data_IF_278158761462
#
_entry.id   IF_278158761462
#
_cell.length_a   1.000
_cell.length_b   1.000
_cell.length_c   1.000
_cell.angle_alpha   90.00
_cell.angle_beta   90.00
_cell.angle_gamma   90.00
#
_symmetry.space_group_name_H-M   'P 1'
#
loop_
_entity.id
_entity.type
_entity.pdbx_description
1 polymer ?
#
# COMPACT_ATOMS: atom_id res chain seq x y z
N UNK A 1 10.99 -3.22 -25.03
CA UNK A 1 12.47 -2.82 -23.98
C UNK A 1 11.44 -2.19 -23.06
N UNK A 2 11.85 -2.58 -22.07
CA UNK A 2 10.57 -1.42 -20.73
C UNK A 2 12.21 -1.22 -20.19
N UNK A 3 11.74 0.36 -20.00
CA UNK A 3 13.05 0.91 -19.20
C UNK A 3 12.84 0.78 -17.43
N UNK A 4 13.70 0.28 -16.71
CA UNK A 4 13.17 -0.05 -15.79
C UNK A 4 13.11 1.33 -14.67
N UNK A 5 13.30 2.33 -14.74
CA UNK A 5 12.99 4.00 -14.56
C UNK A 5 11.76 4.06 -14.26
N UNK A 6 10.88 3.78 -15.29
CA UNK A 6 9.38 3.97 -15.25
C UNK A 6 8.86 2.68 -14.39
N UNK A 7 8.86 2.14 -13.19
CA UNK A 7 8.48 1.18 -12.38
C UNK A 7 8.45 1.81 -11.19
N UNK A 8 9.19 2.67 -10.77
CA UNK A 8 9.34 3.18 -9.26
C UNK A 8 10.05 1.92 -8.17
N UNK A 9 11.14 1.38 -9.05
CA UNK A 9 11.79 0.65 -8.03
C UNK A 9 12.59 1.21 -7.03
N UNK A 10 12.48 1.00 -5.75
CA UNK A 10 13.12 0.66 -4.61
C UNK A 10 13.88 -0.08 -3.91
N UNK A 11 14.79 -0.56 -3.30
CA UNK A 11 15.48 -1.50 -2.60
C UNK A 11 15.32 -0.88 -1.32
N UNK A 12 15.19 -1.98 -0.34
CA UNK A 12 14.63 -2.17 0.64
C UNK A 12 16.26 -2.23 1.70
N UNK A 13 15.91 -1.04 2.44
CA UNK A 13 16.81 -0.98 3.45
C UNK A 13 17.21 -2.11 4.21
N UNK A 14 18.25 -2.61 4.69
CA UNK A 14 18.22 -3.83 6.01
C UNK A 14 17.63 -3.87 7.22
N UNK A 15 17.52 -2.97 7.75
CA UNK A 15 17.30 -2.42 8.95
C UNK A 15 15.19 -2.29 8.95
N UNK A 16 14.66 -1.73 7.43
CA UNK A 16 13.21 -2.02 7.51
C UNK A 16 12.98 -3.45 6.72
N UNK A 17 13.83 -4.22 6.76
CA UNK A 17 13.25 -5.67 6.12
C UNK A 17 13.49 -6.44 7.36
N UNK A 18 14.68 -6.18 8.39
CA UNK A 18 14.21 -6.71 9.46
C UNK A 18 13.37 -6.61 10.45
N UNK A 19 12.41 -5.33 10.28
CA UNK A 19 11.47 -5.21 11.20
C UNK A 19 9.81 -6.01 10.30
N UNK A 20 10.01 -5.54 8.75
CA UNK A 20 8.58 -6.66 8.16
C UNK A 20 8.99 -7.86 8.33
N UNK A 21 10.09 -8.58 8.44
CA UNK A 21 10.20 -9.97 8.75
C UNK A 21 9.89 -10.45 10.15
N UNK A 22 10.90 -9.39 11.30
CA UNK A 22 10.20 -9.50 12.41
C UNK A 22 8.62 -10.01 12.98
N UNK A 23 8.05 -8.72 12.52
CA UNK A 23 6.25 -8.46 12.66
C UNK A 23 6.01 -9.81 11.44
N UNK A 24 5.80 -9.99 10.51
CA UNK A 24 5.14 -11.05 10.13
C UNK A 24 5.46 -12.47 10.79
N UNK A 25 6.25 -12.80 11.68
CA UNK A 25 6.73 -14.03 12.00
C UNK A 25 6.00 -13.80 13.30
N UNK A 26 6.39 -12.80 13.83
CA UNK A 26 5.44 -12.78 15.23
C UNK A 26 3.54 -13.00 15.30
N UNK A 27 3.15 -12.53 13.98
CA UNK A 27 1.41 -12.57 13.51
C UNK A 27 1.60 -14.07 13.18
N UNK A 28 2.09 -14.65 12.49
CA UNK A 28 1.80 -15.83 12.24
C UNK A 28 2.94 -17.02 13.56
N UNK A 29 3.30 -16.86 14.26
CA UNK A 29 3.49 -17.44 15.33
C UNK A 29 2.39 -17.30 16.67
N UNK A 30 1.72 -15.88 16.71
CA UNK A 30 0.91 -15.87 17.86
C UNK A 30 -0.61 -16.64 17.41
N UNK A 31 -0.86 -17.40 16.63
CA UNK A 31 -1.83 -17.90 16.07
C UNK A 31 -1.91 -19.32 15.91
N UNK A 32 -0.16 -19.77 15.91
CA UNK A 32 0.02 -21.07 15.63
C UNK A 32 0.36 -21.90 17.05
N UNK A 33 -1.09 -22.65 17.78
CA UNK A 33 -1.15 -23.94 18.40
C UNK A 33 -0.98 -25.16 17.37
N UNK A 34 -1.02 -24.82 16.29
CA UNK A 34 -0.50 -25.99 14.97
C UNK A 34 -0.20 -25.61 14.53
N UNK A 35 1.92 -26.63 14.58
CA UNK A 35 2.86 -26.70 14.12
C UNK A 35 2.70 -26.58 12.64
N UNK A 36 2.96 -25.34 11.80
CA UNK A 36 3.02 -25.09 10.91
C UNK A 36 4.58 -25.97 10.25
N UNK A 37 4.23 -27.13 9.49
CA UNK A 37 5.44 -28.27 9.08
C UNK A 37 5.65 -27.65 7.42
N UNK A 38 4.82 -26.78 7.07
CA UNK A 38 5.85 -25.97 5.54
C UNK A 38 5.38 -24.45 5.20
N UNK A 39 6.40 -23.83 4.90
CA UNK A 39 6.47 -22.39 4.74
C UNK A 39 6.64 -22.17 4.08
N UNK A 40 5.88 -21.64 2.91
CA UNK A 40 6.58 -21.48 1.62
C UNK A 40 6.53 -19.88 1.60
N UNK A 41 6.80 -19.09 0.91
CA UNK A 41 7.54 -17.50 0.97
C UNK A 41 7.24 -17.09 -0.61
N UNK A 42 6.22 -16.12 -0.67
CA UNK A 42 6.31 -15.37 -1.95
C UNK A 42 6.69 -14.03 -1.63
N UNK A 43 7.80 -13.37 -2.94
CA UNK A 43 7.62 -12.30 -2.96
C UNK A 43 7.82 -11.86 -4.44
N UNK A 44 6.70 -11.73 -5.06
CA UNK A 44 6.50 -10.85 -5.96
C UNK A 44 6.75 -10.05 -7.04
N UNK A 45 7.39 -9.41 -6.59
CA UNK A 45 8.79 -8.17 -6.59
C UNK A 45 10.43 -8.54 -6.09
N UNK A 46 10.43 -9.22 -6.44
CA UNK A 46 11.64 -9.95 -5.18
C UNK A 46 13.09 -8.80 -5.05
N UNK A 47 13.42 -8.40 -6.20
CA UNK A 47 14.20 -7.45 -6.72
C UNK A 47 15.87 -8.06 -6.09
N UNK A 48 16.57 -7.70 -5.25
CA UNK A 48 18.02 -8.61 -4.71
C UNK A 48 17.34 -9.47 -3.74
N UNK A 49 16.60 -9.92 -3.56
CA UNK A 49 15.88 -11.09 -2.60
C UNK A 49 16.24 -10.81 -0.87
N UNK A 50 16.20 -9.44 -0.98
CA UNK A 50 16.60 -9.10 0.51
C UNK A 50 15.52 -9.64 1.89
N UNK A 51 13.96 -9.20 1.66
CA UNK A 51 12.53 -9.73 2.25
C UNK A 51 13.32 -11.19 2.08
N UNK A 52 13.06 -11.85 1.30
CA UNK A 52 13.20 -13.40 1.37
C UNK A 52 13.95 -14.03 2.09
N UNK A 53 15.43 -13.14 1.81
CA UNK A 53 16.74 -13.68 2.96
C UNK A 53 16.30 -13.79 4.19
N UNK A 54 16.10 -12.21 4.77
CA UNK A 54 15.72 -11.70 5.80
C UNK A 54 14.50 -12.62 6.63
N UNK A 55 13.45 -13.16 6.03
CA UNK A 55 12.60 -14.26 6.69
C UNK A 55 12.82 -14.98 7.01
N UNK A 56 13.48 -15.65 5.65
CA UNK A 56 14.19 -17.03 5.98
C UNK A 56 15.01 -17.15 7.24
N UNK A 57 16.31 -15.80 7.37
CA UNK A 57 16.77 -16.23 8.68
C UNK A 57 16.28 -16.30 10.11
N UNK A 58 14.77 -15.36 9.92
CA UNK A 58 13.99 -15.00 11.03
C UNK A 58 13.68 -16.23 11.78
N UNK A 59 12.44 -16.83 10.50
CA UNK A 59 12.22 -18.74 10.56
C UNK A 59 13.22 -19.30 11.02
N UNK A 60 14.54 -19.41 10.78
CA UNK A 60 15.70 -20.24 11.02
C UNK A 60 16.07 -20.18 12.06
N UNK A 61 15.59 -19.05 12.75
CA UNK A 61 16.64 -18.54 14.33
C UNK A 61 15.50 -18.48 15.24
N UNK A 62 14.17 -18.34 14.96
CA UNK A 62 13.32 -18.01 15.87
C UNK A 62 12.48 -19.46 15.92
N UNK A 63 12.56 -20.56 15.53
CA UNK A 63 11.60 -21.38 14.87
C UNK A 63 12.37 -22.84 14.48
N UNK A 64 13.29 -22.78 14.09
CA UNK A 64 14.45 -23.78 13.41
C UNK A 64 13.83 -24.14 12.00
N UNK A 65 12.46 -23.75 11.24
CA UNK A 65 12.00 -24.32 10.29
C UNK A 65 13.03 -23.68 9.01
N UNK A 66 12.88 -24.21 7.83
CA UNK A 66 13.93 -23.61 6.84
C UNK A 66 12.48 -23.73 5.72
N UNK A 67 12.02 -22.25 5.47
CA UNK A 67 11.18 -21.79 4.08
C UNK A 67 11.52 -22.00 3.31
N UNK A 68 10.21 -22.42 2.06
CA UNK A 68 10.45 -22.40 0.79
C UNK A 68 10.54 -21.26 0.15
N UNK A 69 11.06 -20.43 -0.60
CA UNK A 69 11.16 -19.31 -1.07
C UNK A 69 11.09 -19.03 -2.74
N UNK A 70 10.24 -18.52 -3.36
CA UNK A 70 10.14 -18.00 -4.38
C UNK A 70 9.92 -16.48 -4.35
N UNK A 71 10.54 -16.31 -5.32
CA UNK A 71 11.01 -14.72 -5.93
C UNK A 71 10.86 -14.55 -7.37
N UNK A 72 9.89 -13.80 -7.70
CA UNK A 72 9.46 -13.06 -9.27
C UNK A 72 9.83 -11.34 -9.22
N UNK A 73 10.82 -11.20 -10.76
CA UNK A 73 11.02 -10.18 -10.86
C UNK A 73 11.84 -10.24 -12.18
N UNK A 74 11.00 -9.13 -12.94
CA UNK A 74 11.39 -8.73 -14.19
C UNK A 74 12.52 -8.41 -14.74
N UNK A 75 13.84 -7.99 -13.73
CA UNK A 75 14.96 -7.72 -14.08
C UNK A 75 15.68 -8.78 -14.34
N UNK A 76 16.64 -9.07 -15.50
CA UNK A 76 17.37 -10.18 -15.22
C UNK A 76 18.54 -10.01 -15.03
N UNK A 77 19.19 -9.37 -14.55
CA UNK A 77 20.35 -8.87 -14.03
C UNK A 77 20.01 -9.41 -12.10
N UNK A 78 18.85 -8.88 -11.97
CA UNK A 78 18.54 -8.97 -10.30
C UNK A 78 18.56 -10.52 -9.82
N UNK A 79 17.71 -11.21 -11.15
CA UNK A 79 17.30 -12.91 -11.24
C UNK A 79 18.59 -13.40 -10.84
N UNK A 80 19.32 -13.41 -12.13
CA UNK A 80 20.89 -13.57 -12.25
C UNK A 80 21.97 -13.71 -11.12
N UNK A 81 21.73 -12.70 -10.03
CA UNK A 81 22.38 -12.44 -8.90
C UNK A 81 22.23 -12.94 -7.75
N UNK A 82 20.57 -13.20 -7.80
CA UNK A 82 20.23 -14.02 -6.96
C UNK A 82 19.94 -15.44 -7.05
N UNK A 83 19.96 -16.03 -7.76
CA UNK A 83 20.57 -17.65 -8.30
C UNK A 83 22.13 -17.92 -8.07
N UNK A 84 22.64 -16.77 -8.03
CA UNK A 84 23.83 -17.15 -7.06
C UNK A 84 24.35 -17.15 -6.10
N UNK A 85 24.06 -16.03 -5.50
CA UNK A 85 23.79 -15.86 -3.84
C UNK A 85 23.05 -16.87 -2.67
N UNK A 86 21.72 -17.13 -3.38
CA UNK A 86 20.72 -18.26 -2.68
C UNK A 86 21.07 -19.79 -2.92
N UNK A 87 20.51 -20.38 -2.03
CA UNK A 87 20.79 -22.27 -2.10
C UNK A 87 19.26 -22.54 -2.76
N UNK A 88 19.81 -23.00 -4.14
CA UNK A 88 18.86 -23.80 -4.84
C UNK A 88 18.21 -24.95 -3.80
N UNK A 89 18.12 -24.72 -3.20
CA UNK A 89 17.36 -25.96 -2.58
C UNK A 89 16.07 -25.94 -1.78
N UNK A 90 16.51 -23.98 -1.73
CA UNK A 90 15.04 -23.17 -0.85
C UNK A 90 14.83 -22.20 -1.30
N UNK A 91 15.38 -21.37 -2.43
CA UNK A 91 15.42 -20.38 -3.10
C UNK A 91 14.72 -20.50 -4.77
N UNK A 92 13.57 -20.15 -5.20
CA UNK A 92 12.85 -20.36 -6.67
C UNK A 92 12.88 -19.22 -7.06
N UNK A 93 13.65 -19.16 -7.99
CA UNK A 93 13.21 -17.24 -8.87
C UNK A 93 13.06 -17.40 -10.28
N UNK A 94 11.97 -16.58 -10.57
CA UNK A 94 11.51 -16.43 -12.16
C UNK A 94 11.67 -15.23 -12.44
N UNK A 95 12.44 -15.17 -13.89
CA UNK A 95 12.49 -13.73 -14.04
C UNK A 95 11.11 -13.48 -15.26
N UNK A 96 10.02 -13.04 -14.80
CA UNK A 96 9.01 -13.11 -15.67
C UNK A 96 8.24 -11.73 -15.29
N UNK A 97 7.40 -11.21 -15.70
CA UNK A 97 5.85 -10.07 -15.52
C UNK A 97 5.15 -10.72 -14.24
N UNK A 98 5.44 -10.16 -13.06
CA UNK A 98 3.95 -10.87 -12.52
C UNK A 98 2.59 -10.50 -12.34
N UNK A 99 2.63 -9.12 -13.28
CA UNK A 99 0.98 -8.60 -13.20
C UNK A 99 0.29 -8.91 -14.66
N UNK A 100 1.15 -9.48 -15.16
CA UNK A 100 0.85 -9.73 -16.56
C UNK A 100 1.66 -11.09 -17.10
N UNK A 101 1.59 -11.72 -16.56
CA UNK A 101 2.48 -13.43 -16.96
C UNK A 101 2.10 -13.60 -18.33
N UNK A 102 1.06 -13.64 -18.63
CA UNK A 102 0.47 -14.55 -19.90
C UNK A 102 -0.68 -13.31 -20.48
N UNK A 103 -0.92 -13.28 -21.66
CA UNK A 103 -2.00 -12.93 -22.34
C UNK A 103 -3.31 -13.85 -22.59
N UNK A 104 -2.84 -15.06 -22.40
CA UNK A 104 -4.09 -16.04 -22.33
C UNK A 104 -4.95 -16.76 -21.36
N UNK A 105 -4.22 -16.07 -20.01
CA UNK A 105 -4.67 -16.61 -18.58
C UNK A 105 -4.67 -15.32 -17.64
N UNK A 106 -5.37 -15.34 -16.60
CA UNK A 106 -5.53 -14.64 -15.69
C UNK A 106 -4.00 -14.72 -14.78
N UNK A 107 -3.49 -14.19 -14.22
CA UNK A 107 -2.46 -13.69 -13.38
C UNK A 107 -1.89 -14.82 -12.10
N UNK A 108 -3.02 -15.03 -11.20
CA UNK A 108 -3.44 -15.38 -10.24
C UNK A 108 -3.32 -17.42 -11.26
N UNK A 109 -4.21 -17.35 -11.93
CA UNK A 109 -4.02 -19.07 -12.79
C UNK A 109 -2.48 -19.18 -12.90
N UNK A 110 -2.14 -18.25 -13.40
CA UNK A 110 -0.54 -18.41 -14.28
C UNK A 110 0.16 -18.74 -13.19
N UNK A 111 0.06 -18.06 -12.24
CA UNK A 111 0.94 -18.20 -10.84
C UNK A 111 0.85 -19.69 -9.95
N UNK A 112 -0.59 -19.86 -10.00
CA UNK A 112 -1.20 -21.00 -9.35
C UNK A 112 -0.66 -22.30 -9.49
N UNK A 113 -0.25 -22.83 -10.77
CA UNK A 113 0.17 -23.36 -11.94
C UNK A 113 1.48 -23.93 -11.44
N UNK A 114 2.09 -22.61 -11.24
CA UNK A 114 3.63 -23.00 -10.68
C UNK A 114 3.97 -22.77 -9.22
N UNK A 115 3.45 -22.09 -8.15
CA UNK A 115 3.53 -21.84 -6.98
C UNK A 115 2.18 -22.31 -6.67
N UNK A 116 2.53 -23.42 -6.10
CA UNK A 116 1.61 -23.78 -4.70
C UNK A 116 1.87 -23.78 -3.17
N UNK A 117 0.52 -23.72 -2.55
CA UNK A 117 -0.04 -23.91 -0.85
C UNK A 117 1.12 -22.74 -0.34
N UNK A 118 1.15 -21.24 -0.54
CA UNK A 118 1.79 -19.97 -0.30
C UNK A 118 0.79 -19.52 0.88
N UNK A 119 2.13 -19.99 1.82
CA UNK A 119 1.21 -19.64 3.74
C UNK A 119 2.07 -18.09 3.81
N UNK A 120 3.02 -17.20 3.04
CA UNK A 120 3.28 -16.14 3.57
C UNK A 120 3.58 -15.34 1.94
N UNK A 121 3.52 -14.10 2.29
CA UNK A 121 4.05 -13.02 1.27
C UNK A 121 4.52 -11.70 2.00
N UNK A 122 5.56 -11.51 1.67
CA UNK A 122 6.55 -10.60 1.85
C UNK A 122 6.97 -9.35 0.55
N UNK A 123 6.79 -8.05 0.74
CA UNK A 123 6.98 -7.57 -0.23
C UNK A 123 6.91 -5.94 -0.12
N UNK A 124 8.01 -5.58 -1.09
CA UNK A 124 7.86 -4.22 -1.47
C UNK A 124 8.04 -3.82 -2.92
N UNK A 125 6.56 -3.60 -3.39
CA UNK A 125 6.00 -3.88 -4.70
C UNK A 125 6.37 -2.26 -5.18
N UNK A 126 6.85 -1.93 -6.53
CA UNK A 126 7.02 -0.96 -6.85
C UNK A 126 6.13 -0.15 -6.69
N UNK A 127 6.38 1.49 -6.54
CA UNK A 127 5.15 2.52 -6.48
C UNK A 127 5.07 3.40 -7.10
N UNK A 128 4.76 2.92 -8.35
CA UNK A 128 4.41 4.16 -9.05
C UNK A 128 3.10 4.49 -9.72
N UNK A 129 2.66 5.91 -9.62
CA UNK A 129 1.67 6.61 -9.90
C UNK A 129 1.27 6.39 -11.50
N UNK A 130 2.35 6.49 -12.12
CA UNK A 130 2.07 6.63 -13.41
C UNK A 130 1.62 5.10 -14.47
N UNK A 131 0.78 5.03 -14.85
CA UNK A 131 -0.15 4.44 -16.01
C UNK A 131 1.05 2.88 -16.57
N UNK A 132 1.60 2.14 -15.97
CA UNK A 132 2.22 1.21 -16.42
C UNK A 132 1.62 -0.07 -17.40
N UNK A 133 0.10 -0.16 -17.01
CA UNK A 133 -0.25 -1.20 -18.19
C UNK A 133 -1.77 -0.69 -18.17
N UNK A 134 -1.77 -0.86 -19.33
CA UNK A 134 -3.57 -0.90 -20.28
C UNK A 134 -4.44 -1.79 -19.39
N UNK A 135 -6.05 -0.38 -19.11
CA UNK A 135 -6.84 -0.79 -18.59
C UNK A 135 -7.85 -2.69 -19.17
N UNK A 136 -7.65 -2.31 -20.82
CA UNK A 136 -7.92 -3.90 -21.45
C UNK A 136 -7.09 -5.22 -20.56
N UNK A 137 -5.93 -4.98 -20.79
CA UNK A 137 -4.97 -5.82 -20.38
C UNK A 137 -4.91 -6.51 -18.81
N UNK A 138 -5.23 -5.38 -17.95
CA UNK A 138 -5.74 -5.55 -16.53
C UNK A 138 -6.97 -6.45 -16.27
N UNK A 139 -8.31 -5.80 -17.10
CA UNK A 139 -9.15 -6.52 -17.12
C UNK A 139 -9.10 -7.89 -17.65
N UNK A 140 -8.69 -8.04 -18.74
CA UNK A 140 -8.20 -9.41 -19.21
C UNK A 140 -7.58 -10.45 -18.55
N UNK A 141 -6.36 -9.55 -18.04
CA UNK A 141 -5.92 -11.02 -16.78
C UNK A 141 -7.02 -11.15 -15.07
N UNK A 142 -7.65 -10.30 -14.89
CA UNK A 142 -8.52 -10.76 -14.09
C UNK A 142 -8.55 -9.61 -12.44
N UNK A 143 -7.97 -8.31 -12.71
CA UNK A 143 -7.92 -7.03 -11.65
C UNK A 143 -9.37 -6.97 -12.00
N UNK A 144 -9.85 -6.22 -10.35
CA UNK A 144 -10.46 -5.13 -10.24
C UNK A 144 -9.94 -3.87 -9.86
N UNK A 145 -9.00 -3.77 -8.87
CA UNK A 145 -8.52 -2.21 -8.48
C UNK A 145 -7.36 -1.58 -9.37
N UNK A 146 -7.14 -2.30 -10.17
CA UNK A 146 -6.02 -1.62 -11.69
C UNK A 146 -7.35 -0.02 -12.71
N UNK A 147 -8.26 0.18 -12.33
CA UNK A 147 -8.90 0.81 -12.72
C UNK A 147 -8.65 2.23 -12.30
N UNK A 148 -8.58 3.35 -13.45
CA UNK A 148 -8.35 4.70 -13.34
C UNK A 148 -6.62 5.24 -13.26
N UNK A 149 -7.00 5.93 -12.17
CA UNK A 149 -5.48 6.24 -11.71
C UNK A 149 -5.33 5.30 -10.87
N UNK A 150 -3.95 4.61 -10.28
CA UNK A 150 -3.67 3.59 -9.32
C UNK A 150 -2.17 3.80 -8.77
N UNK A 151 -1.82 3.72 -7.77
CA UNK A 151 -0.16 3.35 -7.57
C UNK A 151 -0.25 1.71 -8.10
N UNK A 152 1.02 1.61 -8.27
CA UNK A 152 1.02 -0.12 -8.87
C UNK A 152 0.83 -1.43 -8.04
N UNK A 153 1.44 -1.01 -6.76
CA UNK A 153 1.13 -1.84 -5.59
C UNK A 153 -0.34 -2.49 -5.24
N UNK A 154 -0.92 -1.63 -5.90
CA UNK A 154 -2.15 -2.10 -5.70
C UNK A 154 -2.73 -3.19 -6.50
N UNK A 155 -2.22 -3.54 -7.57
CA UNK A 155 -2.32 -4.86 -8.49
C UNK A 155 -1.42 -5.74 -7.57
N UNK A 156 -0.52 -5.53 -7.39
CA UNK A 156 0.32 -6.65 -6.48
C UNK A 156 -0.24 -7.08 -5.03
N UNK A 157 -0.96 -6.30 -4.41
CA UNK A 157 -1.61 -6.55 -3.15
C UNK A 157 -3.06 -7.48 -3.82
N UNK A 158 -3.68 -7.20 -4.48
CA UNK A 158 -4.53 -7.77 -5.35
C UNK A 158 -4.65 -9.16 -5.78
N UNK A 159 -3.47 -9.33 -6.04
CA UNK A 159 -2.68 -9.96 -7.21
C UNK A 159 -2.15 -11.55 -5.78
N UNK A 160 -1.26 -11.03 -4.67
CA UNK A 160 -1.06 -11.85 -3.53
C UNK A 160 -2.68 -12.39 -2.87
N UNK A 161 -3.16 -11.70 -2.46
CA UNK A 161 -4.35 -12.09 -2.08
C UNK A 161 -5.22 -13.23 -2.69
N UNK A 162 -5.23 -13.03 -3.91
CA UNK A 162 -5.58 -14.46 -4.44
C UNK A 162 -5.11 -15.87 -4.94
N UNK A 163 -3.62 -15.29 -4.90
CA UNK A 163 -2.13 -16.63 -4.34
C UNK A 163 -2.18 -17.46 -2.45
N UNK A 164 -2.50 -16.46 -2.19
CA UNK A 164 -2.41 -16.25 -0.33
C UNK A 164 -3.69 -17.79 -0.33
N UNK A 165 -2.69 -18.95 0.65
CA UNK A 165 -3.79 -19.53 0.50
C UNK A 165 -4.62 -19.26 1.95
N UNK A 166 -6.08 -19.90 2.16
CA UNK A 166 -7.08 -19.38 3.36
C UNK A 166 -6.17 -19.56 4.77
N UNK A 167 -5.98 -18.12 5.47
CA UNK A 167 -5.02 -18.27 6.64
C UNK A 167 -3.95 -18.22 6.71
N UNK A 168 -3.67 -17.84 5.06
CA UNK A 168 -1.86 -17.39 5.24
C UNK A 168 -1.66 -15.83 5.60
N UNK A 169 -0.39 -15.52 5.39
CA UNK A 169 -0.19 -14.38 6.06
C UNK A 169 0.04 -13.33 4.51
N UNK A 170 0.25 -12.11 4.83
CA UNK A 170 1.24 -11.20 3.65
C UNK A 170 1.53 -9.76 4.54
N UNK A 171 2.62 -9.31 4.49
CA UNK A 171 3.23 -8.06 4.68
C UNK A 171 3.73 -7.39 3.58
N UNK A 172 3.45 -6.26 3.26
CA UNK A 172 4.01 -4.96 2.25
C UNK A 172 3.90 -3.86 3.22
N UNK A 173 5.33 -3.17 2.15
CA UNK A 173 5.51 -2.54 2.04
C UNK A 173 5.34 -1.10 1.05
N UNK A 174 4.03 -0.40 1.52
CA UNK A 174 3.38 1.16 0.78
C UNK A 174 3.56 2.14 0.54
N UNK A 175 3.16 2.87 0.14
CA UNK A 175 3.73 4.47 0.16
C UNK A 175 2.02 4.26 0.95
N UNK A 176 1.71 5.54 1.87
CA UNK A 176 0.27 5.96 2.25
C UNK A 176 -0.80 6.49 1.43
N UNK A 177 -0.44 6.11 -0.18
CA UNK A 177 -1.64 6.50 -0.91
C UNK A 177 -2.53 5.90 -0.39
N UNK A 178 -2.58 4.41 0.12
CA UNK A 178 -3.58 3.73 0.44
C UNK A 178 -4.69 4.26 1.29
N UNK A 179 -3.95 5.60 2.90
CA UNK A 179 -4.97 6.58 3.09
C UNK A 179 -5.82 7.43 2.36
N UNK A 180 -5.58 8.08 1.36
CA UNK A 180 -6.11 8.58 0.66
C UNK A 180 -7.88 8.23 -0.17
N UNK A 181 -8.14 8.97 -0.27
CA UNK A 181 -9.62 9.19 -0.86
C UNK A 181 -9.69 8.08 -2.14
N UNK A 182 -8.88 8.44 -3.02
CA UNK A 182 -8.44 7.26 -4.49
C UNK A 182 -8.84 5.97 -4.14
N UNK A 183 -8.19 4.95 -2.91
CA UNK A 183 -8.32 3.95 -2.34
C UNK A 183 -9.54 3.27 -1.50
N UNK A 184 -10.42 4.33 -1.41
CA UNK A 184 -11.92 4.04 -0.70
C UNK A 184 -12.18 2.20 -0.70
N UNK A 185 -12.11 2.11 -2.43
CA UNK A 185 -12.95 0.87 -2.33
C UNK A 185 -11.77 -0.71 -2.37
N UNK A 186 -10.57 0.12 -2.67
CA UNK A 186 -9.78 -1.17 -1.70
C UNK A 186 -9.51 -0.79 -0.44
N UNK A 187 -9.56 -0.45 0.33
CA UNK A 187 -9.99 -0.47 1.64
C UNK A 187 -11.16 -0.97 2.46
N UNK A 188 -12.50 -0.76 1.64
CA UNK A 188 -13.73 -1.51 1.81
C UNK A 188 -13.39 -2.88 1.69
N UNK A 189 -12.80 -3.63 0.51
CA UNK A 189 -12.98 -4.71 0.27
C UNK A 189 -11.78 -5.36 1.16
N UNK A 190 -10.39 -4.52 1.84
CA UNK A 190 -9.83 -5.24 2.98
C UNK A 190 -10.75 -5.76 4.13
N UNK A 191 -11.13 -4.70 4.23
CA UNK A 191 -11.99 -4.77 5.80
C UNK A 191 -13.02 -5.76 5.92
N UNK A 192 -13.85 -5.46 4.79
CA UNK A 192 -14.82 -7.10 4.74
C UNK A 192 -14.48 -8.42 4.42
N UNK A 193 -13.57 -8.24 3.75
CA UNK A 193 -12.81 -10.00 3.34
C UNK A 193 -11.43 -10.74 3.86
N UNK A 194 -10.49 -9.71 4.35
CA UNK A 194 -9.36 -9.98 5.66
C UNK A 194 -9.61 -9.80 6.74
N UNK A 195 -8.78 -10.13 7.75
CA UNK A 195 -8.36 -9.48 9.00
C UNK A 195 -6.92 -8.87 8.82
N UNK A 196 -7.19 -7.43 9.27
CA UNK A 196 -5.94 -6.72 9.18
C UNK A 196 -5.34 -6.43 10.63
N UNK A 197 -4.15 -7.39 10.46
CA UNK A 197 -3.36 -7.75 11.78
C UNK A 197 -2.51 -6.04 12.15
N UNK A 198 -1.86 -5.67 11.11
CA UNK A 198 -1.20 -4.57 11.67
C UNK A 198 -1.59 -3.49 10.39
N UNK A 199 -1.34 -2.31 10.68
CA UNK A 199 -0.98 -0.64 10.02
C UNK A 199 -0.04 -0.23 11.24
N UNK A 200 0.91 0.23 10.21
CA UNK A 200 2.37 0.92 11.02
C UNK A 200 2.97 1.76 9.79
N UNK A 201 2.39 3.20 10.33
CA UNK A 201 2.82 4.27 9.45
C UNK A 201 4.24 5.34 9.82
N UNK A 202 4.83 4.52 9.41
CA UNK A 202 6.64 5.01 9.39
C UNK A 202 6.99 6.16 8.92
N UNK A 203 6.01 6.78 8.39
CA UNK A 203 6.63 8.48 7.72
C UNK A 203 7.66 7.97 6.57
N UNK A 204 7.65 9.51 6.33
CA UNK A 204 8.54 9.78 5.08
C UNK A 204 10.24 9.44 4.75
N UNK A 205 11.21 9.66 4.21
CA UNK A 205 12.46 9.73 3.93
C UNK A 205 13.13 7.87 5.02
N UNK A 206 12.57 7.01 4.66
CA UNK A 206 12.92 5.73 4.71
C UNK A 206 13.52 4.93 4.02
N UNK A 207 13.32 5.30 2.69
CA UNK A 207 14.24 5.42 1.38
C UNK A 207 15.40 6.46 0.53
N UNK A 208 16.40 5.88 0.41
CA UNK A 208 17.31 7.13 -0.21
C UNK A 208 16.49 7.45 -1.38
N UNK A 209 16.24 9.01 -1.46
CA UNK A 209 15.82 9.58 -2.45
C UNK A 209 14.17 9.71 -3.32
N UNK A 210 13.44 8.45 -1.65
CA UNK A 210 11.71 9.05 -2.14
C UNK A 210 11.28 9.56 -0.86
N UNK A 211 10.54 10.64 -1.48
CA UNK A 211 9.72 11.51 -0.47
C UNK A 211 8.15 11.24 -0.37
N UNK A 212 8.45 9.90 -0.47
CA UNK A 212 6.97 9.37 -0.50
C UNK A 212 6.36 8.73 1.27
N UNK A 213 5.59 8.97 2.01
CA UNK A 213 5.61 8.36 3.58
C UNK A 213 5.04 6.81 3.46
N UNK A 214 6.17 6.15 3.89
CA UNK A 214 5.81 4.79 3.98
C UNK A 214 5.03 3.86 4.96
N UNK A 215 4.20 2.88 4.87
CA UNK A 215 3.23 2.07 5.69
C UNK A 215 3.64 0.72 5.60
N UNK A 216 3.52 -0.19 6.76
CA UNK A 216 3.52 -1.61 6.53
C UNK A 216 2.24 -1.73 6.94
N UNK A 217 1.41 -2.76 6.20
CA UNK A 217 0.58 -3.31 6.05
C UNK A 217 0.49 -4.78 6.29
N UNK A 218 0.06 -5.65 7.28
CA UNK A 218 0.09 -6.77 7.51
C UNK A 218 -1.31 -7.46 7.49
N UNK A 219 -1.73 -8.30 6.65
CA UNK A 219 -2.71 -8.87 6.59
C UNK A 219 -3.12 -10.85 6.56
N UNK A 220 -3.93 -11.48 7.43
CA UNK A 220 -4.03 -12.34 7.17
C UNK A 220 -5.35 -12.73 6.55
N UNK A 221 -5.23 -13.43 5.03
CA UNK A 221 -6.15 -13.86 4.20
C UNK A 221 -7.56 -14.59 4.70
N UNK A 222 -7.87 -14.27 5.71
CA UNK A 222 -9.13 -14.78 6.34
C UNK A 222 -10.28 -13.60 6.54
N UNK A 223 -11.18 -13.63 6.53
CA UNK A 223 -12.93 -12.55 6.58
C UNK A 223 -12.68 -12.49 8.24
N UNK A 224 -13.04 -11.33 8.74
CA UNK A 224 -12.27 -10.67 9.82
C UNK A 224 -14.13 -11.15 10.83
N UNK A 225 -13.83 -11.37 11.86
CA UNK A 225 -14.53 -11.76 12.78
C UNK A 225 -15.09 -10.32 13.55
N UNK A 226 -16.36 -9.89 14.32
CA UNK A 226 -16.95 -8.97 14.96
C UNK A 226 -15.80 -8.42 16.31
N UNK A 227 -14.65 -9.31 16.21
CA UNK A 227 -13.52 -8.85 17.36
C UNK A 227 -12.70 -8.90 16.69
N UNK A 228 -12.20 -9.15 15.33
CA UNK A 228 -11.07 -8.88 14.38
C UNK A 228 -9.85 -7.60 15.32
N UNK A 229 -8.99 -7.36 15.69
CA UNK A 229 -8.22 -6.18 15.83
C UNK A 229 -7.00 -6.17 14.99
N UNK A 230 -7.01 -4.68 14.73
CA UNK A 230 -6.14 -4.37 14.32
C UNK A 230 -4.68 -4.03 14.81
N UNK A 231 -3.44 -4.13 15.09
CA UNK A 231 -2.26 -3.15 15.58
C UNK A 231 -1.88 -2.29 14.74
N UNK A 232 -2.26 -0.78 15.68
CA UNK A 232 -1.85 0.09 14.96
C UNK A 232 -0.88 1.15 15.85
N UNK A 233 0.45 1.33 14.93
CA UNK A 233 1.20 1.72 15.14
C UNK A 233 1.75 3.11 14.32
N UNK A 234 2.39 3.88 15.09
CA UNK A 234 3.18 5.69 14.48
C UNK A 234 4.20 5.63 15.02
N UNK A 235 5.61 5.69 13.90
CA UNK A 235 6.56 6.13 14.28
C UNK A 235 6.59 7.60 13.84
N UNK A 236 6.80 8.13 15.42
CA UNK A 236 7.04 9.66 15.36
C UNK A 236 8.45 10.08 15.24
N UNK A 237 8.31 11.80 15.13
CA UNK A 237 9.47 12.12 14.44
C UNK A 237 11.11 11.82 15.11
N UNK A 238 10.66 11.80 16.03
CA UNK A 238 12.26 11.76 17.60
C UNK A 238 12.58 10.10 16.98
N UNK A 239 11.61 9.45 17.40
CA UNK A 239 11.91 7.65 16.76
C UNK A 239 12.46 7.43 15.98
N UNK A 240 11.25 7.76 14.46
CA UNK A 240 12.25 7.81 12.94
C UNK A 240 13.37 8.58 13.06
N UNK A 241 13.94 9.71 13.81
CA UNK A 241 15.54 9.39 13.06
C UNK A 241 16.38 9.22 14.36
N UNK A 242 15.77 8.28 15.47
CA UNK A 242 16.86 7.18 16.46
C UNK A 242 16.66 6.23 15.25
N UNK A 243 15.89 5.61 14.63
CA UNK A 243 16.00 5.06 13.36
C UNK A 243 16.77 4.79 12.26
N UNK A 244 16.77 5.90 11.99
CA UNK A 244 17.66 6.47 10.39
C UNK A 244 18.67 6.17 10.83
N UNK A 245 19.36 7.10 12.40
CA UNK A 245 20.60 7.23 13.06
C UNK A 245 21.03 5.63 13.28
N UNK A 246 20.22 4.18 13.28
CA UNK A 246 21.14 3.42 13.95
C UNK A 246 20.90 2.83 15.17
N UNK A 247 20.36 3.95 15.86
CA UNK A 247 19.92 3.85 17.48
C UNK A 247 18.93 2.91 18.04
N UNK A 248 17.56 2.56 17.47
CA UNK A 248 16.71 2.28 17.39
C UNK A 248 16.24 1.22 16.68
N UNK A 249 15.94 -0.09 17.03
CA UNK A 249 15.12 -0.80 16.51
C UNK A 249 13.50 -0.96 16.55
N UNK A 250 13.16 -0.87 14.92
CA UNK A 250 11.61 -0.58 14.96
C UNK A 250 10.60 -1.53 15.53
N UNK A 251 11.09 -2.61 16.17
CA UNK A 251 10.11 -4.15 16.60
C UNK A 251 10.23 -3.67 17.59
N UNK A 252 11.41 -3.04 18.68
CA UNK A 252 11.40 -3.15 19.95
C UNK A 252 10.53 -2.17 20.18
N UNK A 253 10.55 -0.97 19.48
CA UNK A 253 9.45 0.30 19.42
C UNK A 253 8.20 0.12 19.53
N UNK A 254 7.48 -0.62 18.10
CA UNK A 254 6.47 -1.24 18.08
C UNK A 254 5.73 -2.02 18.97
N UNK A 255 6.60 -2.80 19.82
CA UNK A 255 5.74 -3.81 20.61
C UNK A 255 5.28 -2.78 22.05
N UNK A 256 6.54 -1.37 22.32
CA UNK A 256 6.31 -0.56 22.93
C UNK A 256 4.77 0.60 22.84
N UNK A 257 5.13 0.84 21.79
CA UNK A 257 3.54 2.08 21.38
C UNK A 257 2.78 1.64 20.33
N UNK A 258 2.74 0.21 20.35
CA UNK A 258 1.67 -0.07 19.35
C UNK A 258 0.54 -0.24 20.15
N UNK A 259 -1.01 -0.20 19.93
CA UNK A 259 -2.60 -0.45 20.21
C UNK A 259 -3.50 -0.96 19.48
N UNK A 260 -4.19 -1.88 19.61
CA UNK A 260 -5.45 -2.46 19.55
C UNK A 260 -6.25 -1.52 19.17
N UNK A 261 -6.99 -1.34 17.82
CA UNK A 261 -8.03 -1.14 17.55
C UNK A 261 -9.57 -2.39 17.18
N UNK A 262 -10.62 -2.55 17.30
CA UNK A 262 -11.30 -2.92 16.52
C UNK A 262 -11.87 -2.97 15.03
N UNK A 263 -11.78 -4.20 14.62
CA UNK A 263 -11.17 -3.72 12.74
C UNK A 263 -12.73 -2.86 12.20
N UNK A 264 -13.42 -3.41 12.79
CA UNK A 264 -14.82 -2.88 12.46
C UNK A 264 -15.33 -1.78 12.52
N UNK A 265 -14.61 -1.03 13.38
CA UNK A 265 -15.09 0.46 13.52
C UNK A 265 -13.99 1.28 12.50
N UNK A 266 -13.12 1.04 11.46
CA UNK A 266 -12.97 1.38 10.03
C UNK A 266 -13.77 1.61 9.26
N UNK A 267 -14.91 0.07 9.48
CA UNK A 267 -15.82 0.64 8.37
C UNK A 267 -16.81 1.49 8.45
N UNK A 268 -16.93 2.17 9.59
CA UNK A 268 -18.00 2.96 9.66
C UNK A 268 -17.48 4.16 9.94
N UNK A 269 -16.14 4.28 9.46
CA UNK A 269 -15.56 5.66 9.20
C UNK A 269 -15.81 5.71 7.85
N UNK A 270 -15.95 7.53 7.54
CA UNK A 270 -16.03 8.01 5.74
C UNK A 270 -14.72 7.64 5.56
N UNK A 271 -15.47 7.29 4.55
CA UNK A 271 -14.40 6.72 3.07
C UNK A 271 -13.30 5.44 3.44
N UNK A 272 -14.02 4.72 4.68
CA UNK A 272 -13.27 2.97 4.95
C UNK A 272 -11.70 4.18 5.71
N UNK A 273 -11.42 5.07 6.30
CA UNK A 273 -10.72 5.67 6.45
C UNK A 273 -10.05 4.76 7.65
N UNK A 274 -8.42 4.50 7.62
CA UNK A 274 -8.12 4.11 8.89
C UNK A 274 -7.43 4.69 9.43
N UNK A 275 -8.13 5.03 10.33
CA UNK A 275 -8.08 6.13 12.35
C UNK A 275 -6.92 4.99 12.97
N UNK A 276 -6.21 5.16 12.72
CA UNK A 276 -5.23 4.26 13.49
C UNK A 276 -4.49 5.12 15.08
N UNK A 277 -4.71 6.69 15.01
CA UNK A 277 -4.74 7.22 15.94
C UNK A 277 -5.31 7.35 17.43
N UNK A 278 -6.22 6.97 16.78
CA UNK A 278 -7.81 7.07 17.70
C UNK A 278 -7.73 5.79 18.45
N UNK A 279 -7.13 5.99 20.23
CA UNK A 279 -7.21 4.86 20.73
C UNK A 279 -8.39 4.63 21.60
N UNK A 280 -8.85 2.89 21.94
CA UNK A 280 -9.95 2.73 22.29
C UNK A 280 -11.07 3.28 23.35
N UNK A 281 -10.09 4.17 24.26
CA UNK A 281 -10.69 4.76 25.68
C UNK A 281 -11.57 6.24 25.03
N UNK A 282 -10.67 6.61 23.98
CA UNK A 282 -11.77 8.05 22.65
C UNK A 282 -12.82 7.87 21.91
N UNK A 283 -12.70 6.33 22.03
CA UNK A 283 -13.88 5.97 20.53
C UNK A 283 -15.55 6.44 21.48
N UNK A 284 -15.81 6.30 22.25
CA UNK A 284 -16.72 6.88 23.11
C UNK A 284 -16.90 8.47 23.11
N UNK A 285 -15.72 8.98 23.12
CA UNK A 285 -15.64 10.80 23.20
C UNK A 285 -15.73 10.96 21.69
N UNK A 286 -15.10 10.39 20.57
CA UNK A 286 -14.91 10.87 19.39
C UNK A 286 -16.47 10.58 18.62
N UNK A 287 -17.16 9.59 18.87
CA UNK A 287 -18.68 8.92 18.60
C UNK A 287 -19.85 9.85 19.12
N UNK A 288 -19.51 10.39 20.54
CA UNK A 288 -20.27 11.61 21.03
C UNK A 288 -20.12 12.84 20.15
N UNK A 289 -19.01 13.55 20.33
CA UNK A 289 -18.83 14.44 19.01
C UNK A 289 -19.20 14.43 17.73
N UNK A 290 -19.06 13.31 17.25
CA UNK A 290 -19.66 13.10 15.49
C UNK A 290 -20.78 13.40 15.40
N UNK A 291 -21.72 12.00 16.46
CA UNK A 291 -23.13 12.31 16.81
C UNK A 291 -24.43 13.56 16.99
N UNK A 292 -23.28 14.65 17.40
CA UNK A 292 -23.46 16.23 17.61
C UNK A 292 -23.25 17.21 16.58
N UNK A 293 -22.30 16.68 15.46
CA UNK A 293 -22.00 17.51 14.75
C UNK A 293 -22.93 17.54 13.42
N UNK A 294 -22.86 18.99 12.95
CA UNK A 294 -23.73 18.83 11.77
C UNK A 294 -22.87 18.61 10.48
N UNK A 295 -22.48 17.68 9.93
CA UNK A 295 -21.64 17.22 8.24
C UNK A 295 -21.40 18.97 7.53
N UNK A 296 -20.14 19.06 7.16
CA UNK A 296 -19.69 20.72 7.00
C UNK A 296 -19.83 20.34 5.09
N UNK A 297 -20.04 19.46 4.83
CA UNK A 297 -20.34 19.11 3.36
C UNK A 297 -22.00 19.11 3.22
N UNK A 298 -22.67 19.47 3.83
CA UNK A 298 -23.93 19.91 3.63
C UNK A 298 -24.36 21.39 4.00
N UNK A 299 -23.25 22.01 4.75
CA UNK A 299 -23.22 23.69 4.36
C UNK A 299 -22.54 24.22 3.79
N UNK A 300 -20.74 23.75 3.32
CA UNK A 300 -20.34 24.30 2.58
C UNK A 300 -19.50 23.35 1.68
N UNK A 301 -19.59 23.93 0.19
CA UNK A 301 -18.77 23.36 -0.55
C UNK A 301 -17.43 23.61 -0.58
N UNK A 302 -16.63 22.56 -0.38
CA UNK A 302 -15.58 22.39 -0.71
C UNK A 302 -14.46 21.92 -2.30
N UNK A 303 -13.82 22.58 -1.94
CA UNK A 303 -12.81 22.97 -3.67
C UNK A 303 -11.64 22.86 -3.16
N UNK A 304 -10.61 22.21 -4.31
CA UNK A 304 -9.33 22.71 -4.47
C UNK A 304 -8.85 24.48 -4.32
N UNK A 305 -8.32 24.66 -3.40
CA UNK A 305 -8.05 26.01 -3.59
C UNK A 305 -7.25 26.18 -5.16
N UNK A 306 -7.46 27.46 -5.06
CA UNK A 306 -6.17 27.93 -6.50
C UNK A 306 -5.04 27.67 -6.01
N UNK A 307 -3.94 27.10 -6.85
CA UNK A 307 -2.63 27.07 -6.65
C UNK A 307 -2.03 28.38 -7.61
N UNK A 308 -1.97 29.48 -6.99
CA UNK A 308 -1.58 30.88 -7.52
C UNK A 308 0.16 30.10 -8.17
N UNK A 309 0.98 29.38 -7.67
CA UNK A 309 1.96 29.35 -7.87
C UNK A 309 1.91 28.84 -9.53
N UNK A 310 1.17 27.99 -9.95
CA UNK A 310 1.27 27.38 -11.44
C UNK A 310 0.66 27.84 -12.08
N UNK A 311 -0.50 28.59 -11.89
CA UNK A 311 -1.51 29.49 -12.74
C UNK A 311 -0.87 31.08 -12.78
N UNK A 312 -0.63 31.88 -11.69
CA UNK A 312 -0.29 33.04 -11.75
C UNK A 312 -1.57 33.77 -11.24
N UNK A 313 -2.99 33.51 -12.14
CA UNK A 313 -3.36 34.14 -12.61
C UNK A 313 -4.95 33.35 -12.01
N UNK A 314 -5.96 34.03 -11.37
CA UNK A 314 -7.56 33.29 -11.26
C UNK A 314 -8.65 34.53 -11.24
N UNK A 315 -9.64 33.83 -11.77
CA UNK A 315 -10.93 34.37 -11.91
C UNK A 315 -12.08 33.88 -11.52
N UNK A 316 -12.52 35.24 -10.92
CA UNK A 316 -14.13 34.64 -9.92
C UNK A 316 -15.54 34.12 -10.12
N UNK A 317 -16.01 33.39 -10.33
CA UNK A 317 -17.10 32.99 -11.17
C UNK A 317 -18.07 33.82 -11.04
N UNK A 318 -19.23 34.75 -12.17
CA UNK A 318 -19.96 35.66 -11.36
C UNK A 318 -21.38 35.25 -11.17
N UNK A 319 -21.53 33.82 -11.31
CA UNK A 319 -22.82 33.05 -11.10
C UNK A 319 -22.43 32.58 -9.48
N UNK A 320 -21.21 31.74 -9.72
CA UNK A 320 -21.32 31.41 -7.77
C UNK A 320 -20.47 31.76 -7.31
N UNK A 321 -19.58 32.54 -7.46
CA UNK A 321 -18.98 33.10 -7.00
C UNK A 321 -17.54 32.38 -6.04
N UNK A 322 -17.07 31.40 -7.03
CA UNK A 322 -16.09 30.48 -7.01
C UNK A 322 -14.64 30.79 -7.28
N UNK A 323 -14.02 31.20 -7.12
CA UNK A 323 -12.46 31.77 -7.36
C UNK A 323 -11.19 30.16 -8.16
N UNK A 324 -11.13 30.53 -9.41
CA UNK A 324 -10.02 29.33 -10.04
C UNK A 324 -9.28 29.85 -10.78
N UNK A 325 -8.16 29.19 -11.26
CA UNK A 325 -6.86 29.23 -11.78
C UNK A 325 -7.47 29.51 -13.43
N UNK A 326 -6.73 30.27 -14.13
CA UNK A 326 -6.47 30.06 -15.52
C UNK A 326 -4.91 29.97 -16.14
N UNK A 327 -4.90 29.21 -17.12
CA UNK A 327 -3.79 28.96 -17.47
C UNK A 327 -3.65 29.38 -19.39
N UNK A 328 -2.32 29.90 -19.97
CA UNK A 328 -2.54 30.38 -20.82
C UNK A 328 -3.09 30.15 -21.90
N UNK A 329 -3.27 28.37 -21.91
CA UNK A 329 -4.60 28.20 -23.07
C UNK A 329 -5.97 29.21 -23.10
N UNK A 330 -6.80 28.96 -21.51
CA UNK A 330 -7.60 30.03 -21.66
C UNK A 330 -7.29 31.57 -21.81
N UNK A 331 -6.37 31.99 -21.89
CA UNK A 331 -5.91 32.98 -22.21
C UNK A 331 -6.37 33.45 -23.86
N UNK A 332 -5.49 32.40 -24.60
CA UNK A 332 -5.33 32.18 -26.30
C UNK A 332 -7.58 32.18 -26.75
N UNK A 333 -7.88 31.40 -25.71
CA UNK A 333 -9.91 31.26 -25.82
C UNK A 333 -10.67 32.37 -25.63
N UNK A 334 -9.73 33.31 -24.96
CA UNK A 334 -11.04 34.01 -24.52
C UNK A 334 -11.94 33.83 -23.39
N UNK A 335 -12.08 32.77 -22.98
CA UNK A 335 -13.25 32.13 -22.12
C UNK A 335 -12.97 31.00 -21.61
N UNK A 336 -13.57 30.56 -19.69
CA UNK A 336 -13.00 29.37 -19.06
C UNK A 336 -14.32 29.30 -18.64
N UNK A 337 -15.12 28.38 -18.80
CA UNK A 337 -15.65 27.45 -17.98
C UNK A 337 -15.48 27.11 -16.73
N UNK A 338 -16.59 27.75 -15.54
CA UNK A 338 -16.47 27.35 -14.55
C UNK A 338 -16.97 25.70 -14.34
N UNK A 339 -16.00 25.26 -13.48
CA UNK A 339 -15.50 23.95 -12.70
C UNK A 339 -17.05 23.60 -11.97
N UNK A 340 -17.64 24.43 -11.28
CA UNK A 340 -18.69 24.28 -10.16
C UNK A 340 -19.88 24.64 -10.94
N UNK A 341 -20.16 25.36 -11.48
CA UNK A 341 -21.62 25.96 -12.09
C UNK A 341 -21.51 25.69 -14.09
N UNK A 342 -20.55 25.18 -14.43
CA UNK A 342 -20.46 25.19 -16.00
C UNK A 342 -20.49 26.81 -16.34
N UNK A 343 -20.99 27.86 -16.00
CA UNK A 343 -21.12 28.82 -16.53
C UNK A 343 -20.02 29.61 -16.89
N UNK A 344 -20.04 29.95 -18.58
CA UNK A 344 -18.95 30.55 -19.01
C UNK A 344 -18.49 32.22 -18.29
N UNK A 345 -17.21 32.66 -18.50
CA UNK A 345 -16.85 33.66 -17.99
C UNK A 345 -15.58 33.91 -19.51
N UNK A 346 -15.87 35.12 -20.23
CA UNK A 346 -14.65 36.00 -20.73
C UNK A 346 -13.50 36.42 -19.86
N UNK A 347 -12.49 35.53 -20.71
CA UNK A 347 -10.78 36.59 -19.58
C UNK A 347 -10.16 37.97 -20.30
N UNK A 348 -11.18 37.73 -21.42
CA UNK A 348 -10.44 39.30 -21.85
C UNK A 348 -11.24 40.93 -20.62
N UNK A 349 -9.81 41.31 -20.23
CA UNK A 349 -10.22 42.89 -19.70
C UNK A 349 -9.99 42.39 -18.20
N UNK A 350 -9.58 41.47 -17.86
CA UNK A 350 -8.91 41.12 -16.43
C UNK A 350 -7.64 41.86 -16.38
N UNK A 351 -7.23 42.08 -15.47
CA UNK A 351 -5.64 43.32 -15.19
C UNK A 351 -4.62 42.30 -15.19
#
# INVERSE_FOLDING_TARGET
>A
MFSLDNYGVVYTPNNLADFVAELLFDEINNIADNVINEVNILDPACGEGILLHTISKVFKSKSNILPTNYGIDVDENVIKKDKQLFPKTNFNFFLQNTILPSADISADNYWKRRIKNITCIIANPPWSAEKVFDNSDLNNAGYKFGIGQYDSYVLFLELSLKLLKPDGFLAFIIPDSLFSGENKELRKFLLENTEIKVIARLGEKLFPNVNRATSIIVIKNTKPSPNSKTSCYRLDTIDRKAFLDGNLRLIDNYHQKSHYVLQHRFLDNANYVFDIDTYEEEERLVYKIERNCINWKQIFRFGRGVEISKSGNVVTCQSCQMTQGYTKKHLSSNEKKCQFCAGSHPISGLP
#
